data_IF_575953014141
#
_entry.id   IF_575953014141
#
_cell.length_a   1.000
_cell.length_b   1.000
_cell.length_c   1.000
_cell.angle_alpha   90.00
_cell.angle_beta   90.00
_cell.angle_gamma   90.00
#
_symmetry.space_group_name_H-M   'P 1'
#
loop_
_entity.id
_entity.type
_entity.pdbx_description
1 polymer ?
#
# COMPACT_ATOMS: atom_id res chain seq x y z
N UNK A 1 -7.82 -1.49 -17.11
CA UNK A 1 -9.13 -2.16 -17.36
C UNK A 1 -9.74 -3.30 -16.35
N UNK A 2 -9.30 -3.34 -15.61
CA UNK A 2 -10.05 -4.07 -14.28
C UNK A 2 -10.50 -3.41 -13.21
N UNK A 3 -10.37 -1.61 -13.28
CA UNK A 3 -10.42 -1.29 -12.07
C UNK A 3 -11.84 0.34 -12.71
N UNK A 4 -12.81 0.89 -12.32
CA UNK A 4 -13.16 1.68 -12.99
C UNK A 4 -13.82 2.73 -11.97
N UNK A 5 -13.70 4.17 -12.50
CA UNK A 5 -14.23 5.55 -11.65
C UNK A 5 -15.71 4.48 -10.63
N UNK A 6 -15.49 5.74 -9.30
CA UNK A 6 -16.43 5.42 -8.12
C UNK A 6 -16.34 3.65 -8.07
N UNK A 7 -15.21 3.22 -7.95
CA UNK A 7 -15.33 1.59 -7.55
C UNK A 7 -14.50 1.85 -5.68
N UNK A 8 -14.83 1.30 -5.15
CA UNK A 8 -14.32 0.98 -3.68
C UNK A 8 -13.04 0.13 -3.41
N UNK A 9 -12.13 0.79 -3.46
CA UNK A 9 -11.15 -0.21 -3.51
C UNK A 9 -10.70 -0.07 -1.62
N UNK A 10 -10.02 -1.27 -1.25
CA UNK A 10 -9.30 -1.35 0.00
C UNK A 10 -8.21 -2.04 0.19
N UNK A 11 -7.37 -2.10 0.58
CA UNK A 11 -5.94 -2.49 0.99
C UNK A 11 -6.07 -2.98 2.57
N UNK A 12 -6.42 -3.88 2.96
CA UNK A 12 -5.80 -4.24 4.48
C UNK A 12 -4.82 -4.81 4.81
N UNK A 13 -4.47 -4.52 6.04
CA UNK A 13 -3.45 -4.55 6.86
C UNK A 13 -1.93 -3.90 5.87
N UNK A 14 -2.07 -2.85 5.36
CA UNK A 14 -1.11 -2.07 4.48
C UNK A 14 0.42 -2.27 4.87
N UNK A 15 0.45 -1.61 6.62
CA UNK A 15 2.16 -1.86 7.09
C UNK A 15 2.87 -3.26 6.97
N UNK A 16 2.05 -4.04 7.17
CA UNK A 16 2.59 -5.33 7.12
C UNK A 16 3.23 -5.77 5.79
N UNK A 17 2.20 -5.56 4.59
CA UNK A 17 2.31 -5.69 2.93
C UNK A 17 3.19 -4.75 2.66
N UNK A 18 3.47 -3.42 3.05
CA UNK A 18 4.34 -2.80 2.81
C UNK A 18 5.85 -3.01 3.16
N UNK A 19 6.05 -3.91 4.23
CA UNK A 19 7.25 -4.19 4.62
C UNK A 19 7.39 -5.74 3.62
N UNK A 20 6.48 -6.68 3.04
CA UNK A 20 6.70 -7.72 2.31
C UNK A 20 6.85 -7.07 1.21
N UNK A 21 6.38 -5.87 0.72
CA UNK A 21 6.49 -5.79 -0.73
C UNK A 21 5.58 -6.22 -1.51
N UNK A 22 4.58 -6.39 -1.05
CA UNK A 22 3.35 -7.70 -1.59
C UNK A 22 2.05 -6.82 -1.34
N UNK A 23 1.39 -6.09 -2.17
CA UNK A 23 -0.12 -5.60 -1.49
C UNK A 23 -1.20 -6.42 -2.03
N UNK A 24 -1.67 -6.83 -1.96
CA UNK A 24 -3.27 -7.38 -1.86
C UNK A 24 -4.86 -6.22 -1.88
N UNK A 25 -4.95 -5.92 -3.15
CA UNK A 25 -5.84 -5.16 -3.52
C UNK A 25 -7.06 -5.68 -3.71
N UNK A 26 -8.49 -5.63 -2.80
CA UNK A 26 -9.41 -5.65 -2.99
C UNK A 26 -10.46 -4.77 -3.47
N UNK A 27 -11.07 -5.31 -4.71
CA UNK A 27 -12.26 -4.21 -4.83
C UNK A 27 -13.17 -4.29 -4.38
N UNK A 28 -13.93 -4.32 -3.59
CA UNK A 28 -15.84 -4.28 -3.01
C UNK A 28 -16.59 -4.65 -3.66
N UNK A 29 -16.40 -3.64 -4.98
CA UNK A 29 -17.65 -3.08 -5.66
C UNK A 29 -17.91 -4.41 -6.46
N UNK A 30 -17.03 -4.99 -6.93
CA UNK A 30 -16.52 -6.31 -7.88
C UNK A 30 -16.87 -7.47 -7.57
N UNK A 31 -15.90 -7.67 -6.02
CA UNK A 31 -15.49 -8.72 -5.39
C UNK A 31 -14.58 -9.50 -5.12
N UNK A 32 -13.40 -8.91 -6.18
CA UNK A 32 -12.30 -9.22 -6.83
C UNK A 32 -10.91 -9.11 -5.75
N UNK A 33 -10.31 -9.73 -5.81
CA UNK A 33 -8.78 -9.32 -5.14
C UNK A 33 -7.81 -9.56 -6.57
N UNK A 34 -6.62 -8.74 -6.12
CA UNK A 34 -5.55 -8.65 -7.44
C UNK A 34 -4.50 -8.57 -6.22
N UNK A 35 -2.94 -8.95 -6.63
CA UNK A 35 -1.83 -8.79 -6.01
C UNK A 35 -0.89 -8.14 -7.07
N UNK A 36 -0.40 -7.23 -6.37
CA UNK A 36 0.59 -5.97 -6.76
C UNK A 36 2.09 -6.21 -5.98
N UNK A 37 3.03 -6.18 -6.68
CA UNK A 37 4.44 -5.64 -6.03
C UNK A 37 5.30 -4.65 -6.06
N UNK A 38 5.31 -4.34 -4.77
CA UNK A 38 6.17 -2.96 -4.90
C UNK A 38 7.09 -2.79 -4.77
N UNK A 39 7.51 -2.05 -5.58
CA UNK A 39 9.09 -1.49 -6.37
C UNK A 39 9.39 -0.66 -5.49
N UNK A 40 9.94 -0.87 -4.37
CA UNK A 40 9.98 0.14 -3.70
C UNK A 40 11.17 -0.02 -2.43
N UNK A 41 12.37 0.75 -2.51
CA UNK A 41 13.49 0.62 -1.66
C UNK A 41 13.43 0.70 -0.28
N UNK A 42 13.99 0.10 0.60
CA UNK A 42 14.29 -0.30 2.36
C UNK A 42 13.49 1.36 2.51
N UNK A 43 14.14 2.67 2.59
CA UNK A 43 14.25 3.61 3.15
C UNK A 43 12.56 4.62 2.27
N UNK A 44 12.39 4.23 1.28
CA UNK A 44 10.46 3.96 1.23
C UNK A 44 9.87 3.37 1.81
N UNK A 45 10.11 2.19 2.35
CA UNK A 45 9.08 1.49 2.66
C UNK A 45 9.18 2.23 4.84
N UNK A 46 10.01 2.40 5.51
CA UNK A 46 10.33 3.50 6.64
C UNK A 46 9.77 4.97 6.50
N UNK A 47 9.79 5.32 5.40
CA UNK A 47 8.98 6.92 4.67
C UNK A 47 7.56 6.54 4.83
N UNK A 48 7.38 5.39 4.39
CA UNK A 48 5.84 5.23 4.32
C UNK A 48 5.07 4.86 5.55
N UNK A 49 5.70 4.30 6.41
CA UNK A 49 5.50 3.75 7.90
C UNK A 49 5.50 5.19 8.63
N UNK A 50 6.54 5.99 8.49
CA UNK A 50 6.37 6.90 8.93
C UNK A 50 5.48 8.01 8.75
N UNK A 51 4.61 8.09 8.10
CA UNK A 51 3.90 8.72 7.03
C UNK A 51 4.51 10.13 6.39
N UNK A 52 5.76 9.72 5.89
CA UNK A 52 6.77 11.05 5.45
C UNK A 52 7.86 10.82 6.15
N UNK A 53 8.41 11.70 4.91
CA UNK A 53 10.38 11.72 5.10
C UNK A 53 10.64 12.68 6.44
N UNK A 54 9.78 13.80 6.35
CA UNK A 54 9.79 14.79 7.78
C UNK A 54 9.35 13.80 8.72
N UNK A 55 8.67 13.45 8.99
CA UNK A 55 8.21 12.46 10.37
C UNK A 55 9.26 11.90 10.31
N UNK A 56 9.71 10.64 9.65
CA UNK A 56 10.75 9.76 9.45
C UNK A 56 12.02 10.81 10.60
N UNK A 57 12.44 12.13 9.48
CA UNK A 57 13.49 12.52 10.69
C UNK A 57 13.10 13.06 11.64
N UNK A 58 12.03 13.55 12.13
CA UNK A 58 11.63 13.73 13.28
C UNK A 58 12.10 12.76 14.44
N UNK A 59 11.52 11.33 14.11
CA UNK A 59 11.85 10.49 14.28
C UNK A 59 13.02 9.77 14.95
N UNK A 60 13.84 9.93 14.20
CA UNK A 60 15.62 9.72 13.80
C UNK A 60 16.25 10.12 15.23
#
# INVERSE_FOLDING_TARGET
ENIEEMEEIVINDLLNQVHNKKVTVFNKTKNNSYETELTISPRQVEMLIYGGLLNKIREE
#
